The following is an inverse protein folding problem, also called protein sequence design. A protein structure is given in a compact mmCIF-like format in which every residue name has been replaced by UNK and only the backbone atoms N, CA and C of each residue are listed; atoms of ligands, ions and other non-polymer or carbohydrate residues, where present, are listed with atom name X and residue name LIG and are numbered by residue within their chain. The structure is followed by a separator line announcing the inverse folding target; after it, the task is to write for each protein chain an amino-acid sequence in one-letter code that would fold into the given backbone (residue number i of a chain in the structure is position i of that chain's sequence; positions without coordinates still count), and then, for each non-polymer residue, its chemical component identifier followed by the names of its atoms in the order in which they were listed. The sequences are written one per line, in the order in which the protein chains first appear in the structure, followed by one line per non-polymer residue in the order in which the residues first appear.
data_IF_340805438327
#
_entry.id   IF_340805438327
#
_cell.length_a   1.000
_cell.length_b   1.000
_cell.length_c   1.000
_cell.angle_alpha   90.00
_cell.angle_beta   90.00
_cell.angle_gamma   90.00
#
_symmetry.space_group_name_H-M   'P 1'
#
loop_
_entity.id
_entity.type
_entity.pdbx_description
1 polymer ?
#
# COMPACT_ATOMS: atom_id res chain seq x y z
N UNK A 1 70.38 9.67 25.04
CA UNK A 1 69.71 8.19 25.38
C UNK A 1 68.57 8.85 23.97
N UNK A 2 68.64 7.95 23.05
CA UNK A 2 67.57 8.50 21.84
C UNK A 2 66.27 7.71 21.78
N UNK A 3 65.68 8.31 21.55
CA UNK A 3 64.59 6.98 21.21
C UNK A 3 64.06 5.87 20.00
N UNK A 4 63.78 5.19 19.73
CA UNK A 4 63.21 3.91 18.42
C UNK A 4 62.16 4.74 18.07
N UNK A 5 62.45 4.79 16.44
CA UNK A 5 61.08 5.64 15.38
C UNK A 5 60.48 4.29 15.35
N UNK A 6 59.09 4.01 15.81
CA UNK A 6 58.05 3.04 15.88
C UNK A 6 57.71 3.25 14.36
N UNK A 7 58.48 2.14 13.32
CA UNK A 7 57.72 1.56 11.77
C UNK A 7 56.68 1.59 11.91
N UNK A 8 55.41 2.99 11.43
CA UNK A 8 54.28 2.40 10.78
C UNK A 8 54.02 1.25 9.69
N UNK A 9 53.89 0.30 10.17
CA UNK A 9 53.35 -0.63 9.38
C UNK A 9 52.23 -0.21 8.00
N UNK A 10 52.46 0.19 7.08
CA UNK A 10 50.90 0.66 6.63
C UNK A 10 50.55 -0.96 5.82
N UNK A 11 49.16 -1.03 6.48
CA UNK A 11 48.50 -1.80 6.63
C UNK A 11 48.12 -1.45 4.66
N UNK A 12 48.68 -2.38 3.99
CA UNK A 12 48.00 -2.26 2.21
C UNK A 12 46.79 -3.09 2.27
N UNK A 13 45.80 -1.87 1.76
CA UNK A 13 44.20 -2.41 1.69
C UNK A 13 44.12 -3.50 0.87
N UNK A 14 43.30 -4.13 2.04
CA UNK A 14 42.95 -5.83 1.09
C UNK A 14 42.55 -5.49 0.41
N UNK A 15 42.49 -5.56 -1.21
CA UNK A 15 41.62 -5.50 -2.27
C UNK A 15 40.67 -6.91 -1.84
N UNK A 16 39.42 -6.13 -1.42
CA UNK A 16 37.81 -7.38 -1.21
C UNK A 16 37.69 -7.17 -2.57
N UNK A 17 37.66 -8.33 -3.37
CA UNK A 17 37.01 -8.89 -4.64
C UNK A 17 35.43 -8.46 -4.10
N UNK A 18 34.79 -8.11 -4.85
CA UNK A 18 33.16 -7.78 -4.95
C UNK A 18 32.34 -8.83 -4.85
N UNK A 19 31.94 -9.46 -4.02
CA UNK A 19 31.26 -10.38 -3.45
C UNK A 19 29.87 -10.40 -4.78
N UNK A 20 29.76 -11.33 -5.75
CA UNK A 20 28.78 -11.28 -6.67
C UNK A 20 27.09 -11.79 -6.46
N UNK A 21 27.11 -11.98 -4.59
CA UNK A 21 25.78 -11.58 -4.42
C UNK A 21 25.19 -10.40 -4.43
N UNK A 22 26.28 -9.13 -4.18
CA UNK A 22 25.77 -7.52 -4.23
C UNK A 22 26.11 -6.90 -5.46
N UNK A 23 26.17 -7.87 -6.79
CA UNK A 23 25.63 -7.71 -8.34
C UNK A 23 24.67 -8.17 -8.66
N UNK A 24 24.28 -9.31 -7.75
CA UNK A 24 22.67 -9.62 -8.20
C UNK A 24 22.10 -8.99 -7.63
N UNK A 25 22.05 -8.62 -6.25
CA UNK A 25 21.44 -7.83 -4.77
C UNK A 25 21.16 -6.06 -5.88
N UNK A 26 21.76 -5.51 -6.12
CA UNK A 26 22.14 -4.32 -6.95
C UNK A 26 21.40 -4.77 -8.64
N UNK A 27 20.94 -5.52 -9.01
CA UNK A 27 20.90 -5.70 -10.18
C UNK A 27 18.92 -5.87 -10.17
N UNK A 28 18.61 -6.89 -9.26
CA UNK A 28 16.91 -6.93 -8.74
C UNK A 28 16.43 -5.56 -7.77
N UNK A 29 17.73 -4.79 -7.64
CA UNK A 29 16.95 -3.52 -7.14
C UNK A 29 16.37 -2.92 -8.04
N UNK A 30 17.63 -2.43 -9.41
CA UNK A 30 17.42 -1.78 -10.29
C UNK A 30 16.18 -2.34 -11.22
N UNK A 31 15.76 -3.20 -11.59
CA UNK A 31 14.77 -4.00 -12.10
C UNK A 31 13.71 -3.66 -11.39
N UNK A 32 13.42 -3.83 -10.01
CA UNK A 32 12.32 -3.51 -9.34
C UNK A 32 11.95 -1.66 -9.38
N UNK A 33 13.12 -0.60 -9.36
CA UNK A 33 12.55 0.35 -9.91
C UNK A 33 12.42 0.77 -11.08
N UNK A 34 13.11 0.09 -12.15
CA UNK A 34 12.54 0.47 -13.59
C UNK A 34 11.20 -0.35 -13.64
N UNK A 35 10.47 -1.28 -13.29
CA UNK A 35 9.63 -1.83 -13.24
C UNK A 35 8.36 -0.88 -12.49
N UNK A 36 8.71 -0.60 -11.38
CA UNK A 36 8.20 0.52 -10.53
C UNK A 36 7.66 1.80 -11.57
N UNK A 37 8.73 1.91 -11.70
CA UNK A 37 8.47 3.38 -12.92
C UNK A 37 7.83 3.53 -13.81
N UNK A 38 7.89 2.23 -14.77
CA UNK A 38 7.26 1.73 -16.20
C UNK A 38 6.05 1.78 -15.70
N UNK A 39 5.62 1.11 -14.59
CA UNK A 39 4.02 0.57 -13.88
C UNK A 39 3.41 2.36 -14.19
N UNK A 40 4.60 2.91 -12.77
CA UNK A 40 3.45 4.47 -12.60
C UNK A 40 3.61 5.42 -13.79
N UNK A 41 4.71 5.63 -14.71
CA UNK A 41 4.97 6.50 -15.81
C UNK A 41 3.25 5.88 -16.68
N UNK A 42 3.12 4.64 -16.84
CA UNK A 42 1.73 3.89 -17.61
C UNK A 42 0.84 4.21 -17.10
N UNK A 43 0.59 4.31 -16.09
CA UNK A 43 -1.13 4.65 -15.32
C UNK A 43 -1.35 5.54 -15.17
N UNK A 44 -0.20 6.76 -15.02
CA UNK A 44 -0.08 8.05 -15.00
C UNK A 44 -0.46 8.68 -16.00
N UNK A 45 -0.53 8.40 -17.74
CA UNK A 45 -0.03 8.93 -19.02
C UNK A 45 -1.58 8.18 -19.10
N UNK A 46 -1.74 6.83 -18.80
CA UNK A 46 -3.39 6.82 -19.18
C UNK A 46 -4.34 7.35 -18.87
N UNK A 47 -4.66 7.59 -17.42
CA UNK A 47 -4.78 8.89 -16.71
C UNK A 47 -5.15 10.46 -17.27
N UNK A 48 -4.14 10.51 -17.42
CA UNK A 48 -3.88 11.56 -18.44
C UNK A 48 -5.08 11.77 -19.50
N UNK A 49 -4.76 10.51 -20.35
CA UNK A 49 -5.42 10.29 -21.18
C UNK A 49 -6.63 10.09 -21.57
N UNK A 50 -6.97 9.72 -20.10
CA UNK A 50 -9.13 9.46 -19.65
C UNK A 50 -9.16 11.08 -19.61
N UNK A 51 -8.08 11.55 -18.76
CA UNK A 51 -8.89 12.98 -18.58
C UNK A 51 -8.95 14.33 -19.32
N UNK A 52 -8.41 14.29 -20.35
CA UNK A 52 -8.49 14.53 -21.85
C UNK A 52 -8.94 14.09 -22.87
N UNK A 53 -9.84 14.94 -23.12
CA UNK A 53 -10.64 13.99 -24.22
C UNK A 53 -10.47 14.56 -25.78
N UNK A 54 -9.06 15.94 -26.01
CA UNK A 54 -8.84 16.15 -27.15
C UNK A 54 -7.20 16.30 -27.01
N UNK A 55 -6.53 15.57 -27.26
CA UNK A 55 -4.95 15.47 -27.16
C UNK A 55 -4.26 16.10 -28.41
N UNK A 56 -3.86 16.88 -28.64
CA UNK A 56 -2.48 17.55 -29.18
C UNK A 56 -1.57 16.71 -29.07
N UNK A 57 -0.67 17.14 -30.32
CA UNK A 57 0.72 16.35 -30.09
C UNK A 57 1.84 16.62 -29.15
N UNK A 58 1.58 18.27 -29.18
CA UNK A 58 2.27 18.85 -28.24
C UNK A 58 1.69 18.50 -26.70
N UNK A 59 0.54 18.36 -26.45
CA UNK A 59 -0.26 17.78 -24.84
C UNK A 59 0.48 16.44 -24.65
N UNK A 60 0.58 15.16 -25.82
CA UNK A 60 0.70 13.90 -25.53
C UNK A 60 2.40 14.24 -25.00
N UNK A 61 3.43 15.07 -25.19
CA UNK A 61 4.40 15.02 -24.77
C UNK A 61 4.50 15.66 -23.20
N UNK A 62 4.11 16.64 -22.98
CA UNK A 62 3.74 17.17 -22.02
C UNK A 62 2.86 16.06 -20.72
N UNK A 63 2.18 15.23 -21.27
CA UNK A 63 1.47 14.39 -19.82
C UNK A 63 2.04 13.24 -20.12
N UNK A 64 3.23 12.51 -21.44
CA UNK A 64 4.61 11.76 -21.33
C UNK A 64 5.31 12.24 -19.91
N UNK A 65 5.73 13.36 -20.45
CA UNK A 65 6.44 14.36 -19.54
C UNK A 65 6.13 14.01 -17.70
N UNK A 66 5.18 14.76 -17.83
CA UNK A 66 4.39 15.00 -15.91
C UNK A 66 4.20 13.36 -15.82
N UNK A 67 3.78 12.56 -16.30
CA UNK A 67 3.66 11.11 -16.27
C UNK A 67 5.37 10.68 -15.97
N UNK A 68 5.90 11.19 -16.12
CA UNK A 68 7.33 10.37 -15.68
C UNK A 68 7.90 11.50 -13.97
N UNK A 69 7.68 12.26 -14.52
CA UNK A 69 7.94 12.94 -12.76
C UNK A 69 7.19 12.30 -11.75
N UNK A 70 6.03 12.12 -12.01
CA UNK A 70 4.44 11.06 -11.12
C UNK A 70 5.27 9.83 -10.93
N UNK A 71 5.84 9.50 -12.03
CA UNK A 71 6.15 8.48 -11.49
C UNK A 71 7.51 7.91 -10.50
N UNK A 72 8.68 9.39 -10.81
CA UNK A 72 9.65 9.20 -9.64
C UNK A 72 9.56 9.67 -8.78
N UNK A 73 8.37 10.49 -8.22
CA UNK A 73 7.62 10.89 -7.08
C UNK A 73 6.84 9.33 -6.34
N UNK A 74 6.14 8.98 -7.06
CA UNK A 74 5.84 7.35 -6.72
C UNK A 74 7.02 6.51 -5.87
N UNK A 75 7.90 6.74 -6.88
CA UNK A 75 9.62 5.53 -6.53
C UNK A 75 10.09 5.96 -5.39
N UNK A 76 10.28 7.59 -5.45
CA UNK A 76 10.65 7.73 -3.98
C UNK A 76 9.72 8.17 -2.70
N UNK A 77 8.54 7.76 -2.48
CA UNK A 77 7.65 7.55 -2.06
C UNK A 77 8.02 5.97 -1.58
N UNK A 78 7.91 5.22 -2.23
CA UNK A 78 8.01 3.97 -1.92
C UNK A 78 9.25 3.54 -1.96
N UNK A 79 9.99 3.83 -1.72
CA UNK A 79 11.40 4.16 -1.18
C UNK A 79 11.16 4.60 0.11
N UNK A 80 10.86 5.67 0.58
CA UNK A 80 10.70 6.13 1.82
C UNK A 80 9.55 4.91 3.02
N UNK A 81 8.75 4.19 1.97
CA UNK A 81 7.98 3.93 2.94
C UNK A 81 8.13 2.05 3.04
N UNK A 82 8.57 1.69 2.19
CA UNK A 82 9.20 -0.01 2.09
C UNK A 82 8.27 -0.90 1.92
N UNK A 83 7.07 -0.18 1.38
CA UNK A 83 5.76 -1.17 1.28
C UNK A 83 6.28 -2.09 0.96
N UNK A 84 6.12 -3.23 1.95
CA UNK A 84 5.74 -5.21 1.63
C UNK A 84 4.95 -5.07 0.30
N UNK A 85 5.52 -5.37 -0.97
CA UNK A 85 4.55 -5.95 -1.88
C UNK A 85 3.76 -7.63 -1.78
N UNK A 86 3.85 -7.77 -0.69
CA UNK A 86 3.40 -9.00 -0.43
C UNK A 86 2.01 -9.28 -0.16
N UNK A 87 1.49 -10.25 -0.39
CA UNK A 87 -0.19 -10.05 -0.51
C UNK A 87 -1.25 -9.62 -0.94
N UNK A 88 -1.03 -8.72 -2.14
CA UNK A 88 -1.95 -8.46 -3.09
C UNK A 88 -2.55 -9.56 -3.21
N UNK A 89 -2.00 -10.63 -4.03
CA UNK A 89 -3.03 -11.79 -3.95
C UNK A 89 -3.92 -12.47 -3.44
N UNK A 90 -3.50 -12.03 -2.20
CA UNK A 90 -4.65 -12.66 -1.04
C UNK A 90 -5.73 -11.42 -1.38
N UNK A 91 -5.54 -10.53 -1.43
CA UNK A 91 -6.49 -10.00 -1.58
C UNK A 91 -7.72 -9.62 -2.99
N UNK A 92 -7.10 -10.11 -4.11
CA UNK A 92 -7.75 -10.06 -5.16
C UNK A 92 -9.09 -10.53 -4.98
N UNK A 93 -10.06 -11.80 -4.23
CA UNK A 93 -11.10 -12.19 -3.30
C UNK A 93 -11.97 -10.86 -2.95
N UNK A 94 -11.21 -10.52 -2.11
CA UNK A 94 -11.62 -9.11 -1.36
C UNK A 94 -12.30 -7.93 -1.97
N UNK A 95 -11.20 -7.78 -3.64
CA UNK A 95 -11.12 -6.79 -4.64
C UNK A 95 -12.17 -6.72 -5.54
N UNK A 96 -12.25 -8.23 -5.94
CA UNK A 96 -13.32 -8.59 -6.72
C UNK A 96 -14.44 -8.05 -6.28
N UNK A 97 -14.77 -8.46 -4.83
CA UNK A 97 -16.24 -8.06 -3.99
C UNK A 97 -16.80 -6.86 -3.91
N UNK A 98 -15.63 -6.11 -4.55
CA UNK A 98 -15.38 -4.37 -3.93
C UNK A 98 -16.71 -3.81 -4.65
N UNK A 99 -17.51 -3.88 -6.66
CA UNK A 99 -18.12 -3.49 -6.70
C UNK A 99 -19.95 -3.73 -6.54
N UNK A 100 -19.93 -4.99 -5.88
CA UNK A 100 -21.14 -5.26 -5.21
C UNK A 100 -21.18 -4.85 -3.36
N UNK A 101 -20.08 -4.84 -3.04
CA UNK A 101 -20.12 -4.13 -1.35
C UNK A 101 -20.27 -2.80 -1.63
N UNK A 102 -19.55 -2.05 -2.87
CA UNK A 102 -19.54 -0.06 -2.74
C UNK A 102 -21.38 -0.14 -2.88
N UNK A 103 -22.20 -1.13 -3.84
CA UNK A 103 -23.85 -0.71 -4.05
C UNK A 103 -24.38 -1.13 -2.71
N UNK A 104 -24.33 -1.83 -2.51
CA UNK A 104 -24.68 -2.45 -1.04
C UNK A 104 -24.59 -1.31 0.35
N UNK A 105 -23.70 -1.15 0.22
CA UNK A 105 -22.85 -0.46 1.61
C UNK A 105 -23.25 1.25 1.19
N UNK A 106 -23.95 1.35 -0.06
CA UNK A 106 -24.02 2.80 -0.45
C UNK A 106 -25.55 2.85 -0.09
N UNK A 107 -26.58 1.63 -0.43
CA UNK A 107 -27.79 1.34 -0.13
C UNK A 107 -28.60 1.87 1.49
N UNK A 108 -26.75 0.80 2.46
CA UNK A 108 -27.43 1.12 3.79
C UNK A 108 -26.84 2.53 4.29
N UNK A 109 -26.23 3.15 3.84
CA UNK A 109 -25.48 4.61 4.01
C UNK A 109 -26.83 5.06 3.93
N UNK A 110 -27.36 5.28 2.55
CA UNK A 110 -28.51 5.63 2.46
C UNK A 110 -29.82 5.61 3.32
N UNK A 111 -30.20 4.66 2.96
CA UNK A 111 -31.44 4.30 4.36
C UNK A 111 -30.77 4.56 5.42
N UNK A 112 -29.66 4.45 6.60
CA UNK A 112 -29.18 5.15 7.43
C UNK A 112 -29.33 6.75 7.60
N UNK A 113 -28.96 7.42 6.50
CA UNK A 113 -28.90 8.88 6.16
C UNK A 113 -30.46 9.18 6.15
N UNK A 114 -31.71 8.45 5.70
CA UNK A 114 -32.79 9.25 5.58
C UNK A 114 -33.47 8.55 7.14
N UNK A 115 -32.86 7.11 7.77
CA UNK A 115 -33.29 7.31 9.41
C UNK A 115 -33.02 8.34 10.47
N UNK A 116 -31.88 8.76 10.25
CA UNK A 116 -31.24 9.97 11.04
C UNK A 116 -32.27 11.53 10.44
N UNK A 117 -32.63 11.20 9.63
CA UNK A 117 -33.12 12.39 9.00
C UNK A 117 -34.64 12.02 9.95
N UNK A 118 -35.06 11.03 10.21
CA UNK A 118 -36.41 11.04 10.76
C UNK A 118 -36.30 10.69 12.20
N UNK A 119 -35.40 11.58 12.75
CA UNK A 119 -34.68 10.94 14.29
C UNK A 119 -34.39 10.08 15.19
N UNK A 120 -33.65 9.11 13.75
CA UNK A 120 -33.23 7.94 14.19
C UNK A 120 -31.81 8.13 14.88
N UNK A 121 -31.48 7.19 15.64
CA UNK A 121 -30.30 7.12 16.39
C UNK A 121 -29.08 5.86 15.85
N UNK A 122 -28.34 6.23 15.23
CA UNK A 122 -26.68 5.03 14.40
C UNK A 122 -25.91 4.89 15.80
N UNK A 123 -26.15 3.43 15.47
CA UNK A 123 -24.82 2.89 16.25
C UNK A 123 -23.86 2.61 15.75
N UNK A 124 -23.08 3.40 15.42
CA UNK A 124 -21.54 3.36 15.17
C UNK A 124 -20.72 2.68 16.24
N UNK A 125 -19.62 2.13 15.93
CA UNK A 125 -19.00 1.04 16.47
C UNK A 125 -17.24 0.93 16.41
N UNK A 126 -16.87 0.75 17.26
CA UNK A 126 -15.09 0.32 16.39
C UNK A 126 -14.85 -1.23 16.74
N UNK A 127 -14.21 -1.51 16.00
CA UNK A 127 -14.02 -3.03 15.81
C UNK A 127 -12.61 -3.33 15.43
N UNK A 128 -12.06 -4.09 15.85
CA UNK A 128 -10.41 -4.89 16.06
C UNK A 128 -10.92 -6.58 14.94
N UNK A 129 -9.65 -6.21 14.03
CA UNK A 129 -9.46 -6.87 13.08
C UNK A 129 -8.11 -7.53 12.89
N UNK A 130 -8.06 -9.02 12.97
CA UNK A 130 -6.65 -9.48 12.74
C UNK A 130 -6.50 -9.85 11.41
N UNK A 131 -5.12 -9.57 10.68
CA UNK A 131 -5.42 -9.80 9.04
C UNK A 131 -4.40 -11.15 8.89
N UNK A 132 -4.62 -12.02 8.60
CA UNK A 132 -3.86 -13.14 8.40
C UNK A 132 -2.24 -12.48 8.06
N UNK A 133 -0.74 -13.62 8.52
CA UNK A 133 0.30 -13.22 8.22
C UNK A 133 0.59 -13.32 6.26
N UNK A 134 0.86 -12.47 5.61
CA UNK A 134 1.77 -12.60 4.24
C UNK A 134 -0.10 -11.72 3.52
N UNK A 135 -0.84 -10.91 4.36
CA UNK A 135 -2.03 -9.89 3.33
C UNK A 135 -1.29 -8.75 3.61
N UNK A 136 -1.07 -7.81 2.63
CA UNK A 136 -0.51 -6.52 3.29
C UNK A 136 -1.94 -5.56 3.85
N UNK A 137 -1.57 -4.93 5.06
CA UNK A 137 -2.22 -4.76 5.59
C UNK A 137 -2.60 -3.04 5.65
N UNK A 138 -1.69 -2.71 5.07
CA UNK A 138 -1.99 -1.02 4.46
C UNK A 138 -2.86 -1.28 3.31
N UNK A 139 -3.15 -2.49 2.17
CA UNK A 139 -3.75 -2.76 1.17
C UNK A 139 -5.56 -3.21 1.86
N UNK A 140 -5.24 -3.72 3.21
CA UNK A 140 -6.25 -4.57 3.59
C UNK A 140 -6.78 -3.34 3.94
N UNK A 141 -6.38 -2.23 4.62
CA UNK A 141 -7.43 -1.08 5.14
C UNK A 141 -7.46 0.13 4.43
N UNK A 142 -6.77 -0.02 3.06
CA UNK A 142 -7.11 0.87 1.86
C UNK A 142 -8.55 0.23 1.74
N UNK A 143 -9.00 -0.73 0.96
CA UNK A 143 -10.48 -1.66 0.71
C UNK A 143 -10.98 -1.64 1.69
N UNK A 144 -10.77 -1.90 2.73
CA UNK A 144 -11.78 -1.54 3.84
C UNK A 144 -12.20 0.16 4.00
N UNK A 145 -11.16 1.21 3.98
CA UNK A 145 -11.90 2.36 4.15
C UNK A 145 -12.66 2.54 2.62
N UNK A 146 -12.30 2.58 1.80
CA UNK A 146 -12.36 2.36 0.19
C UNK A 146 -14.14 1.93 0.63
N UNK A 147 -14.71 1.34 1.26
CA UNK A 147 -16.18 0.60 1.09
C UNK A 147 -16.92 1.79 2.20
N UNK A 148 -17.73 1.88 2.02
CA UNK A 148 -18.87 3.04 2.47
C UNK A 148 -19.08 2.50 3.90
N UNK A 149 -19.41 1.96 4.24
CA UNK A 149 -19.61 1.11 5.68
C UNK A 149 -18.43 1.23 7.07
N UNK A 150 -17.27 1.33 6.50
CA UNK A 150 -16.27 1.13 7.03
C UNK A 150 -14.81 1.83 7.01
N UNK A 151 -13.94 2.53 8.24
CA UNK A 151 -13.06 3.44 8.47
C UNK A 151 -12.23 3.04 8.91
N UNK A 152 -10.83 2.47 8.51
CA UNK A 152 -9.59 1.98 9.19
C UNK A 152 -9.13 2.95 9.85
N UNK A 153 -8.94 3.27 10.90
CA UNK A 153 -8.46 4.52 12.49
C UNK A 153 -7.08 3.94 12.66
N UNK A 154 -6.83 2.87 13.04
CA UNK A 154 -5.47 2.41 13.51
C UNK A 154 -4.73 1.34 12.38
N UNK A 155 -3.53 0.94 12.56
CA UNK A 155 -3.21 -0.22 11.82
C UNK A 155 -1.81 -0.57 12.79
N UNK A 156 -1.83 -1.55 13.73
CA UNK A 156 -0.89 -2.48 14.63
C UNK A 156 -0.26 -3.12 14.05
N UNK A 157 1.06 -3.88 13.80
CA UNK A 157 1.73 -4.63 14.03
C UNK A 157 1.62 -5.68 15.07
N UNK A 158 0.81 -6.97 14.79
CA UNK A 158 0.46 -7.78 16.15
C UNK A 158 1.80 -8.83 16.31
N UNK A 159 1.70 -8.40 17.84
CA UNK A 159 2.21 -8.85 19.13
C UNK A 159 2.28 -9.99 19.22
N UNK A 160 3.43 -10.77 17.83
CA UNK A 160 4.33 -12.06 17.84
C UNK A 160 5.11 -12.64 16.41
N UNK A 161 6.03 -13.46 16.66
CA UNK A 161 6.80 -13.78 15.68
C UNK A 161 6.15 -14.40 14.52
N UNK A 162 5.10 -14.92 14.44
CA UNK A 162 3.94 -15.36 13.70
C UNK A 162 2.70 -14.73 13.16
N UNK A 163 2.80 -13.20 13.56
CA UNK A 163 1.76 -12.42 13.89
C UNK A 163 1.08 -11.55 12.81
N UNK A 164 0.68 -11.38 11.97
CA UNK A 164 -0.07 -10.38 10.71
C UNK A 164 -0.43 -8.84 11.45
N UNK A 165 -1.27 -8.44 11.30
CA UNK A 165 -1.48 -7.29 11.55
C UNK A 165 -2.78 -6.89 12.06
N UNK A 166 -3.17 -5.88 13.01
CA UNK A 166 -4.28 -5.64 14.01
C UNK A 166 -4.85 -4.21 12.94
N UNK A 167 -5.49 -4.30 12.32
CA UNK A 167 -6.39 -3.16 11.94
C UNK A 167 -7.86 -2.38 12.85
N UNK A 168 -7.95 -1.76 13.69
CA UNK A 168 -9.18 -0.97 14.09
C UNK A 168 -9.68 -0.03 13.26
N UNK A 169 -11.15 -0.46 13.29
CA UNK A 169 -11.82 0.55 12.05
C UNK A 169 -12.98 0.33 12.91
N UNK A 170 -13.85 1.82 12.74
CA UNK A 170 -15.10 2.50 12.71
C UNK A 170 -16.17 2.33 11.65
N UNK A 171 -17.13 1.23 12.08
CA UNK A 171 -17.92 1.09 11.50
C UNK A 171 -19.48 1.86 11.43
N UNK A 172 -20.31 2.02 10.06
CA UNK A 172 -21.20 2.92 10.38
C UNK A 172 -22.73 2.01 11.05
N UNK A 173 -22.63 0.76 10.82
CA UNK A 173 -23.41 -0.21 10.99
C UNK A 173 -22.87 -1.56 11.31
N UNK A 174 -23.48 -2.86 12.41
CA UNK A 174 -22.57 -3.60 12.88
C UNK A 174 -22.46 -5.00 12.03
N UNK A 175 -23.30 -5.03 10.66
CA UNK A 175 -23.06 -5.88 9.75
C UNK A 175 -22.05 -6.29 8.87
N UNK A 176 -21.26 -7.49 9.02
CA UNK A 176 -19.73 -7.59 8.66
C UNK A 176 -20.51 -7.72 6.79
N UNK A 177 -19.19 -6.59 6.44
CA UNK A 177 -19.03 -6.73 5.30
C UNK A 177 -18.39 -7.59 4.14
N UNK A 178 -19.25 -7.71 2.57
CA UNK A 178 -18.45 -8.45 1.71
C UNK A 178 -17.42 -8.79 1.59
N UNK A 179 -16.68 -7.52 1.86
CA UNK A 179 -15.18 -6.88 1.90
C UNK A 179 -14.83 -7.48 2.99
N UNK A 180 -15.16 -7.83 4.01
CA UNK A 180 -14.40 -8.07 5.24
C UNK A 180 -14.79 -9.22 5.69
N UNK A 181 -15.70 -10.01 4.95
CA UNK A 181 -15.91 -11.44 4.98
C UNK A 181 -14.62 -11.91 3.88
N UNK A 182 -14.26 -11.57 2.80
CA UNK A 182 -13.71 -11.98 1.66
C UNK A 182 -11.85 -11.56 2.40
N UNK A 183 -12.06 -10.82 3.41
CA UNK A 183 -10.64 -10.84 3.74
C UNK A 183 -10.08 -12.11 4.78
N UNK A 184 -8.45 -12.20 4.43
CA UNK A 184 -8.22 -13.09 5.24
C UNK A 184 -7.79 -12.75 6.36
N UNK A 185 -8.55 -13.29 7.48
CA UNK A 185 -8.55 -12.26 8.40
C UNK A 185 -9.69 -12.81 9.62
N UNK A 186 -9.28 -12.16 10.60
CA UNK A 186 -10.97 -12.52 12.24
C UNK A 186 -11.02 -11.47 12.36
N UNK A 187 -12.43 -10.97 12.78
CA UNK A 187 -12.66 -9.77 13.87
C UNK A 187 -12.34 -10.66 15.13
N UNK A 188 -11.96 -9.45 16.46
CA UNK A 188 -11.44 -9.15 17.23
C UNK A 188 -12.76 -8.85 18.06
N UNK A 189 -13.75 -9.61 18.69
CA UNK A 189 -14.51 -8.23 19.27
C UNK A 189 -14.40 -8.18 20.53
#
# INVERSE_FOLDING_TARGET
MSAPAAASAAVLPVYRFPDPAEGVARMAGVMATVRCLLVWWALLFVLFLVFISTVTEAELGLGAAGALLGAVGADAVRRAEHPGLGGLRALAPAAASFPAALLQETGRLAVAVIRRLRGGQNAGGTVRLSVDPGVSPAAAAALLSASPGACVIDIRPAEGPQKGAELTMHLLDFPVSPVERALPGRRLT
#
